data_IF_124391980502
#
_entry.id   IF_124391980502
#
_cell.length_a   1.000
_cell.length_b   1.000
_cell.length_c   1.000
_cell.angle_alpha   90.00
_cell.angle_beta   90.00
_cell.angle_gamma   90.00
#
_symmetry.space_group_name_H-M   'P 1'
#
loop_
_entity.id
_entity.type
_entity.pdbx_description
1 polymer ?
#
# COMPACT_ATOMS: atom_id res chain seq x y z
N UNK A 1 -49.28 9.05 -10.98
CA UNK A 1 -48.46 7.64 -11.49
C UNK A 1 -47.37 8.49 -12.42
N UNK A 2 -46.05 8.03 -11.57
CA UNK A 2 -44.78 8.52 -11.88
C UNK A 2 -44.23 8.34 -12.88
N UNK A 3 -43.81 9.31 -13.99
CA UNK A 3 -43.22 9.27 -15.32
C UNK A 3 -42.14 8.20 -15.09
N UNK A 4 -42.06 7.76 -16.02
CA UNK A 4 -41.27 6.46 -15.76
C UNK A 4 -39.78 7.77 -16.26
N UNK A 5 -38.37 6.89 -15.36
CA UNK A 5 -37.32 7.95 -15.51
C UNK A 5 -37.12 7.04 -16.61
N UNK A 6 -36.32 7.64 -18.02
CA UNK A 6 -36.21 7.79 -18.88
C UNK A 6 -34.08 7.48 -19.21
N UNK A 7 -33.86 7.82 -17.84
CA UNK A 7 -32.16 7.08 -17.49
C UNK A 7 -32.37 5.71 -17.47
N UNK A 8 -30.89 5.20 -17.66
CA UNK A 8 -31.04 3.57 -17.02
C UNK A 8 -30.43 3.73 -15.53
N UNK A 9 -30.51 2.44 -14.68
CA UNK A 9 -30.43 2.44 -13.43
C UNK A 9 -29.01 2.92 -13.10
N UNK A 10 -28.05 2.56 -14.03
CA UNK A 10 -26.83 3.02 -14.07
C UNK A 10 -26.15 4.39 -14.79
N UNK A 11 -26.71 5.18 -15.30
CA UNK A 11 -26.69 6.02 -15.54
C UNK A 11 -27.41 6.97 -14.72
N UNK A 12 -28.26 7.30 -13.92
CA UNK A 12 -28.90 7.47 -13.09
C UNK A 12 -27.87 7.68 -11.48
N UNK A 13 -27.07 6.51 -10.86
CA UNK A 13 -26.20 6.15 -10.05
C UNK A 13 -24.92 7.15 -10.54
N UNK A 14 -24.83 7.20 -11.75
CA UNK A 14 -23.17 8.38 -11.51
C UNK A 14 -24.05 9.66 -11.73
N UNK A 15 -24.90 10.01 -12.12
CA UNK A 15 -25.68 11.17 -11.86
C UNK A 15 -25.35 12.15 -10.35
N UNK A 16 -26.10 10.33 -9.31
CA UNK A 16 -26.11 10.71 -8.14
C UNK A 16 -24.97 11.16 -7.89
N UNK A 17 -23.62 10.52 -7.72
CA UNK A 17 -22.65 10.10 -7.36
C UNK A 17 -21.62 11.46 -7.76
N UNK A 18 -22.25 12.08 -9.17
CA UNK A 18 -21.58 12.69 -9.40
C UNK A 18 -21.90 14.29 -8.80
N UNK A 19 -23.22 14.49 -8.43
CA UNK A 19 -23.76 15.22 -7.58
C UNK A 19 -23.21 15.32 -5.85
N UNK A 20 -23.15 14.33 -5.16
CA UNK A 20 -22.78 14.57 -4.39
C UNK A 20 -21.28 14.11 -4.03
N UNK A 21 -20.39 14.22 -5.07
CA UNK A 21 -19.08 14.61 -5.28
C UNK A 21 -18.18 15.55 -3.97
N UNK A 22 -18.84 16.29 -3.86
CA UNK A 22 -18.43 17.59 -2.72
C UNK A 22 -18.83 17.20 -1.27
N UNK A 23 -19.94 16.18 -1.23
CA UNK A 23 -20.59 15.54 0.26
C UNK A 23 -20.29 14.51 0.42
N UNK A 24 -18.83 14.01 1.02
CA UNK A 24 -18.64 12.75 1.24
C UNK A 24 -19.01 12.23 1.80
N UNK A 25 -19.76 12.29 3.41
CA UNK A 25 -20.83 11.79 3.87
C UNK A 25 -21.68 10.98 3.58
N UNK A 26 -22.59 11.75 2.42
CA UNK A 26 -23.81 11.71 1.51
C UNK A 26 -23.49 11.09 0.34
N UNK A 27 -22.13 11.22 0.26
CA UNK A 27 -21.71 9.82 -1.16
C UNK A 27 -21.34 9.02 -0.79
N UNK A 28 -20.64 8.40 0.76
CA UNK A 28 -20.87 7.45 1.57
C UNK A 28 -21.70 6.56 1.72
N UNK A 29 -23.09 7.37 1.96
CA UNK A 29 -24.18 6.95 2.35
C UNK A 29 -25.13 6.44 1.26
N UNK A 30 -24.76 6.92 0.10
CA UNK A 30 -25.32 6.37 -1.13
C UNK A 30 -24.77 5.16 -1.88
N UNK A 31 -23.68 5.36 -1.44
CA UNK A 31 -22.79 3.54 -1.85
C UNK A 31 -23.73 2.52 -0.67
N UNK A 32 -23.58 2.73 0.24
CA UNK A 32 -24.00 2.28 1.25
C UNK A 32 -25.43 0.96 1.08
N UNK A 33 -26.05 2.62 0.27
CA UNK A 33 -27.61 2.26 0.36
C UNK A 33 -27.71 1.39 -1.05
N UNK A 34 -26.74 1.97 -1.79
CA UNK A 34 -26.76 2.06 -3.64
C UNK A 34 -25.62 1.11 -4.31
N UNK A 35 -25.22 -0.22 -3.44
CA UNK A 35 -24.08 -0.55 -3.32
C UNK A 35 -23.44 -1.46 -5.06
N UNK A 36 -23.05 -0.23 -5.49
CA UNK A 36 -22.89 -1.89 -6.94
C UNK A 36 -21.08 -2.45 -6.75
N UNK A 37 -20.67 -2.66 -5.88
CA UNK A 37 -20.03 -3.09 -5.42
C UNK A 37 -19.71 -3.92 -4.21
N UNK A 38 -19.14 -4.96 -3.43
CA UNK A 38 -19.08 -5.55 -2.12
C UNK A 38 -18.37 -4.26 -1.45
N UNK A 39 -17.75 -3.46 -1.87
CA UNK A 39 -17.20 -2.15 -0.63
C UNK A 39 -17.54 -1.47 -0.67
N UNK A 40 -18.46 -0.88 -1.82
CA UNK A 40 -19.91 0.32 -1.28
C UNK A 40 -20.73 -0.20 -0.15
N UNK A 41 -21.33 -1.30 -0.16
CA UNK A 41 -22.07 -2.17 0.61
C UNK A 41 -21.71 -2.07 2.16
N UNK A 42 -20.03 -2.09 1.83
CA UNK A 42 -19.93 -2.36 3.60
C UNK A 42 -18.46 -0.99 4.44
N UNK A 43 -19.21 0.21 3.53
CA UNK A 43 -18.75 1.29 3.96
C UNK A 43 -19.90 1.79 5.51
N UNK A 44 -18.19 1.80 6.09
CA UNK A 44 -19.03 1.82 7.65
C UNK A 44 -18.43 3.45 8.12
N UNK A 45 -19.44 4.37 8.97
CA UNK A 45 -19.03 5.20 9.13
C UNK A 45 -19.34 5.58 10.63
N UNK A 46 -18.56 4.51 11.13
CA UNK A 46 -18.39 4.15 12.36
C UNK A 46 -17.65 5.72 13.26
N UNK A 47 -18.53 6.10 13.79
CA UNK A 47 -18.03 7.77 14.88
C UNK A 47 -17.30 7.34 15.74
N UNK A 48 -16.85 6.10 15.73
CA UNK A 48 -15.78 5.38 16.80
C UNK A 48 -14.65 5.47 16.59
N UNK A 49 -14.20 5.71 14.94
CA UNK A 49 -12.87 5.43 14.68
C UNK A 49 -11.97 6.67 14.81
N UNK A 50 -10.64 6.18 15.62
CA UNK A 50 -9.51 7.18 15.34
C UNK A 50 -9.35 7.78 14.23
N UNK A 51 -9.74 7.51 12.96
CA UNK A 51 -9.25 7.45 11.92
C UNK A 51 -10.28 8.18 10.97
N UNK A 52 -9.92 9.09 10.23
CA UNK A 52 -11.53 9.36 9.19
C UNK A 52 -11.40 8.39 8.14
N UNK A 53 -12.47 8.08 8.33
CA UNK A 53 -12.37 6.79 7.40
C UNK A 53 -13.21 7.09 6.15
N UNK A 54 -13.83 8.20 5.80
CA UNK A 54 -13.93 8.92 4.76
C UNK A 54 -12.86 9.27 3.85
N UNK A 55 -11.89 9.88 3.99
CA UNK A 55 -10.39 9.91 3.35
C UNK A 55 -9.61 8.80 3.22
N UNK A 56 -9.84 7.93 4.21
CA UNK A 56 -9.14 5.99 3.81
C UNK A 56 -10.39 5.66 2.51
N UNK A 57 -11.56 5.82 2.27
CA UNK A 57 -11.88 5.27 1.06
C UNK A 57 -11.62 6.13 0.25
N UNK A 58 -11.56 7.40 0.30
CA UNK A 58 -11.43 8.07 -1.45
C UNK A 58 -9.98 7.45 -1.35
N UNK A 59 -8.97 7.57 -0.65
CA UNK A 59 -7.43 7.08 -0.92
C UNK A 59 -7.54 5.60 -1.67
N UNK A 60 -8.88 4.94 -0.87
CA UNK A 60 -8.48 2.91 -1.31
C UNK A 60 -9.01 3.26 -3.55
N UNK A 61 -10.36 4.28 -3.28
CA UNK A 61 -10.95 4.64 -4.82
C UNK A 61 -9.88 4.99 -5.32
N UNK A 62 -8.93 5.57 -5.22
CA UNK A 62 -8.19 6.38 -5.79
C UNK A 62 -7.12 5.63 -6.11
N UNK A 63 -6.55 4.91 -5.16
CA UNK A 63 -5.65 3.51 -5.77
C UNK A 63 -5.95 2.31 -6.44
N UNK A 64 -7.59 2.04 -6.35
CA UNK A 64 -7.89 1.99 -7.11
C UNK A 64 -7.43 1.61 -9.04
N UNK A 65 -8.43 3.06 -8.82
CA UNK A 65 -8.54 3.92 -10.21
C UNK A 65 -7.04 3.45 -10.91
N UNK A 66 -5.74 3.83 -9.76
CA UNK A 66 -4.67 3.75 -10.72
C UNK A 66 -3.88 3.04 -11.09
N UNK A 67 -4.86 1.77 -10.32
CA UNK A 67 -4.22 -0.12 -10.21
C UNK A 67 -3.45 -0.59 -11.79
N UNK A 68 -3.78 0.13 -12.75
CA UNK A 68 -3.62 0.13 -13.75
C UNK A 68 -2.20 0.96 -14.39
N UNK A 69 -1.96 1.78 -14.03
CA UNK A 69 -1.02 3.07 -13.88
C UNK A 69 -0.02 3.49 -13.09
N UNK A 70 -0.85 3.05 -11.68
CA UNK A 70 0.79 3.22 -10.69
C UNK A 70 1.84 2.62 -10.95
N UNK A 71 2.20 1.56 -11.16
CA UNK A 71 3.37 1.29 -11.50
C UNK A 71 3.80 0.45 -10.45
N UNK A 72 2.93 0.09 -9.78
CA UNK A 72 3.23 -1.30 -8.69
C UNK A 72 3.50 -2.39 -9.42
N UNK A 73 4.99 -2.33 -8.60
CA UNK A 73 5.35 -3.99 -9.40
C UNK A 73 5.64 -4.59 -8.21
N UNK A 74 4.87 -5.79 -8.12
CA UNK A 74 4.97 -7.15 -6.80
C UNK A 74 6.32 -8.23 -7.03
N UNK A 75 7.32 -8.57 -6.23
CA UNK A 75 8.56 -9.07 -6.35
C UNK A 75 8.95 -9.18 -4.80
N UNK A 76 10.15 -9.76 -5.20
CA UNK A 76 11.22 -10.23 -3.69
C UNK A 76 12.56 -9.25 -4.04
N UNK A 77 13.21 -9.03 -2.86
CA UNK A 77 14.69 -8.43 -2.99
C UNK A 77 15.29 -9.74 -2.52
N UNK A 78 16.82 -9.63 -3.49
CA UNK A 78 17.17 -10.81 -3.10
C UNK A 78 18.89 -10.25 -3.31
N UNK A 79 20.16 -10.96 -2.88
CA UNK A 79 21.00 -10.76 -2.56
C UNK A 79 21.99 -11.32 -4.43
N UNK A 80 22.12 -10.37 -4.97
CA UNK A 80 22.75 -10.96 -5.98
C UNK A 80 23.95 -11.80 -5.87
N UNK A 81 23.62 -12.85 -6.88
CA UNK A 81 24.30 -14.02 -7.27
C UNK A 81 24.26 -15.08 -6.03
N UNK A 82 23.15 -15.03 -5.13
CA UNK A 82 22.95 -15.20 -3.81
C UNK A 82 24.29 -15.46 -2.85
N UNK A 83 24.65 -14.61 -2.98
CA UNK A 83 25.67 -14.04 -2.19
C UNK A 83 24.98 -12.84 -0.68
N UNK A 84 25.02 -13.57 0.67
CA UNK A 84 24.65 -12.55 1.62
C UNK A 84 25.60 -11.23 1.94
N UNK A 85 25.02 -10.15 2.17
CA UNK A 85 25.76 -8.88 1.89
C UNK A 85 26.59 -8.58 0.33
N UNK A 86 26.02 -8.96 -0.63
CA UNK A 86 26.67 -8.30 -1.68
C UNK A 86 25.48 -7.56 -1.78
N UNK A 87 25.38 -6.90 -3.07
CA UNK A 87 24.41 -6.47 -3.96
C UNK A 87 22.53 -6.48 -3.60
N UNK A 88 22.19 -5.87 -3.28
CA UNK A 88 20.83 -6.47 -3.22
C UNK A 88 20.18 -6.35 -4.48
N UNK A 89 18.77 -6.67 -5.13
CA UNK A 89 18.48 -6.76 -6.31
C UNK A 89 16.89 -7.13 -6.16
N UNK A 90 16.13 -6.00 -6.70
CA UNK A 90 14.76 -6.37 -6.49
C UNK A 90 14.26 -7.24 -8.30
N UNK A 91 13.87 -8.56 -8.08
CA UNK A 91 13.72 -9.14 -8.73
C UNK A 91 11.69 -9.16 -8.98
N UNK A 92 10.98 -8.81 -10.10
CA UNK A 92 9.84 -9.21 -10.54
C UNK A 92 9.27 -10.05 -10.43
N UNK A 93 8.20 -10.59 -9.42
CA UNK A 93 7.35 -11.95 -9.29
C UNK A 93 6.33 -11.56 -8.46
N UNK A 94 4.93 -12.29 -10.03
CA UNK A 94 3.32 -12.46 -9.26
C UNK A 94 3.54 -12.92 -7.91
N UNK A 95 4.20 -13.81 -7.37
CA UNK A 95 3.92 -14.63 -5.86
C UNK A 95 4.81 -13.47 -5.11
N UNK A 96 5.54 -12.50 -5.40
CA UNK A 96 6.49 -11.71 -4.38
C UNK A 96 5.68 -11.68 -3.42
N UNK A 97 6.65 -11.26 -2.00
CA UNK A 97 5.92 -10.30 -0.95
C UNK A 97 6.21 -8.98 -0.80
N UNK A 98 6.90 -8.49 -1.69
CA UNK A 98 6.92 -6.75 -1.86
C UNK A 98 6.31 -6.19 -2.78
N UNK A 99 5.36 -5.45 -2.34
CA UNK A 99 4.69 -4.16 -3.65
C UNK A 99 5.63 -3.18 -3.65
N UNK A 100 6.17 -2.45 -4.91
CA UNK A 100 6.83 -1.33 -4.68
C UNK A 100 6.26 -0.33 -5.94
N UNK A 101 6.16 0.53 -5.42
CA UNK A 101 5.75 1.79 -6.56
C UNK A 101 6.70 2.57 -6.80
N UNK A 102 8.17 2.59 -6.05
CA UNK A 102 9.51 3.03 -6.46
C UNK A 102 10.50 2.22 -5.94
N UNK A 103 11.70 2.56 -7.22
CA UNK A 103 12.74 1.31 -6.85
C UNK A 103 13.73 2.74 -7.15
N UNK A 104 14.75 2.76 -6.25
CA UNK A 104 15.87 4.06 -6.58
C UNK A 104 16.66 3.82 -7.67
N UNK A 105 16.92 4.83 -8.19
CA UNK A 105 17.86 4.52 -9.52
C UNK A 105 18.73 4.12 -9.57
N UNK A 106 19.77 3.44 -10.30
CA UNK A 106 20.90 2.61 -10.14
C UNK A 106 22.06 3.44 -9.25
N UNK A 107 22.22 4.37 -9.89
CA UNK A 107 23.23 5.17 -9.63
C UNK A 107 23.54 5.26 -7.83
N UNK A 108 22.04 5.29 -7.37
CA UNK A 108 21.60 5.72 -5.84
C UNK A 108 21.80 4.27 -5.48
N UNK A 109 20.96 2.87 -5.83
CA UNK A 109 21.22 2.05 -5.58
C UNK A 109 22.82 1.12 -4.84
N UNK A 110 22.93 0.69 -3.52
CA UNK A 110 23.78 0.11 -2.82
C UNK A 110 24.59 1.18 -2.85
N UNK A 111 24.59 2.47 -2.32
CA UNK A 111 25.55 3.69 -2.32
C UNK A 111 25.93 3.34 -0.69
N UNK A 112 26.76 2.92 -0.73
CA UNK A 112 27.41 3.04 0.84
C UNK A 112 28.84 3.61 1.45
N UNK A 113 28.77 4.55 2.50
CA UNK A 113 30.19 5.68 2.65
C UNK A 113 30.66 4.70 3.88
N UNK A 114 31.61 4.70 3.85
CA UNK A 114 32.39 4.40 5.44
C UNK A 114 32.20 5.74 6.48
N UNK A 115 31.67 5.52 7.64
CA UNK A 115 31.46 6.28 8.50
C UNK A 115 31.57 5.86 10.08
N UNK A 116 33.12 6.33 10.54
CA UNK A 116 33.40 5.77 11.58
C UNK A 116 34.22 4.57 11.62
N UNK A 117 34.13 4.15 10.43
CA UNK A 117 34.91 2.69 10.20
C UNK A 117 33.68 1.85 9.98
N UNK A 118 32.36 2.43 10.22
CA UNK A 118 31.13 1.26 9.82
C UNK A 118 30.87 1.14 8.37
N UNK A 119 30.26 0.48 7.57
CA UNK A 119 29.63 0.75 6.14
C UNK A 119 28.34 1.32 6.69
N UNK A 120 28.07 2.60 6.07
CA UNK A 120 26.65 3.29 6.63
C UNK A 120 25.69 3.23 4.85
N UNK A 121 24.12 3.20 4.80
CA UNK A 121 23.86 3.76 3.46
C UNK A 121 23.89 5.34 3.16
N UNK A 122 24.77 5.92 2.26
CA UNK A 122 24.88 6.89 1.72
C UNK A 122 23.79 7.64 1.50
N UNK A 123 22.68 7.03 1.51
CA UNK A 123 21.37 7.84 1.30
C UNK A 123 20.35 7.88 2.50
N UNK A 124 20.96 7.75 4.12
CA UNK A 124 20.75 7.65 4.85
C UNK A 124 19.06 8.66 5.59
N UNK A 125 18.78 9.79 4.67
CA UNK A 125 17.59 10.61 4.52
C UNK A 125 16.87 10.34 3.77
N UNK A 126 16.90 8.98 2.76
CA UNK A 126 16.02 8.91 1.68
C UNK A 126 14.16 8.54 2.15
N UNK A 127 14.51 7.75 3.53
CA UNK A 127 13.06 7.17 3.68
C UNK A 127 13.03 6.97 5.11
N UNK A 128 11.96 6.81 5.34
CA UNK A 128 11.74 6.23 7.03
C UNK A 128 10.95 4.56 6.65
N UNK A 129 11.44 3.87 7.28
CA UNK A 129 10.70 2.31 7.44
C UNK A 129 10.17 2.09 8.53
N UNK A 130 8.63 1.72 8.63
CA UNK A 130 8.40 1.27 9.81
C UNK A 130 7.96 -0.77 9.40
N UNK A 131 8.69 -0.83 10.37
CA UNK A 131 8.67 -2.76 10.75
C UNK A 131 7.62 -3.31 11.83
N UNK A 132 6.44 -4.06 11.61
CA UNK A 132 5.85 -4.39 12.87
C UNK A 132 6.24 -6.35 12.47
N UNK A 133 7.18 -6.71 13.39
CA UNK A 133 7.14 -8.26 13.49
C UNK A 133 5.92 -8.68 13.98
N UNK A 134 5.79 -10.16 13.59
CA UNK A 134 4.89 -10.98 14.06
C UNK A 134 5.14 -11.89 15.32
N UNK A 135 4.95 -12.41 16.18
CA UNK A 135 4.88 -13.62 17.71
C UNK A 135 4.49 -14.94 16.66
N UNK A 136 5.54 -15.94 16.94
CA UNK A 136 5.06 -17.66 16.34
C UNK A 136 3.55 -17.84 17.26
N UNK A 137 3.79 -17.35 18.71
CA UNK A 137 2.25 -17.77 18.94
C UNK A 137 0.65 -17.49 18.32
N UNK A 138 0.52 -19.34 18.34
CA UNK A 138 -0.43 -18.92 17.94
C UNK A 138 -1.90 -18.09 18.55
N UNK A 139 -2.56 -17.63 17.38
CA UNK A 139 -3.75 -16.97 17.64
C UNK A 139 -5.18 -17.88 18.06
N UNK A 140 -6.09 -17.28 19.14
CA UNK A 140 -7.46 -17.99 19.08
C UNK A 140 -8.01 -18.58 17.70
N UNK A 141 -8.27 -18.00 16.92
CA UNK A 141 -8.27 -18.02 15.61
C UNK A 141 -8.02 -19.37 14.90
N UNK A 142 -6.46 -19.58 15.05
CA UNK A 142 -5.58 -20.02 13.98
C UNK A 142 -4.67 -19.12 12.79
N UNK A 143 -5.16 -18.01 12.91
CA UNK A 143 -4.96 -17.36 11.89
C UNK A 143 -3.35 -16.42 11.83
N UNK A 144 -3.03 -16.19 12.53
CA UNK A 144 -1.82 -15.59 13.20
C UNK A 144 -1.57 -14.38 12.86
N UNK A 145 -0.90 -13.33 13.45
CA UNK A 145 -1.08 -12.33 12.79
C UNK A 145 0.37 -11.81 11.73
N UNK A 146 0.33 -10.88 11.18
CA UNK A 146 1.14 -11.30 9.84
C UNK A 146 2.16 -9.96 10.41
N UNK A 147 3.58 -10.53 10.01
CA UNK A 147 4.61 -8.95 9.72
C UNK A 147 4.70 -8.18 8.75
N UNK A 148 4.76 -6.92 9.19
CA UNK A 148 4.54 -5.97 7.97
C UNK A 148 5.68 -4.82 7.97
N UNK A 149 6.03 -4.85 7.26
CA UNK A 149 6.94 -3.38 6.68
C UNK A 149 6.58 -2.37 5.48
N UNK A 150 6.87 -0.98 6.15
CA UNK A 150 6.20 -0.17 5.16
C UNK A 150 7.40 0.95 5.06
N UNK A 151 7.59 1.39 4.08
CA UNK A 151 8.88 2.22 3.37
C UNK A 151 8.20 3.57 2.49
N UNK A 152 8.07 4.61 3.76
CA UNK A 152 7.61 6.04 3.00
C UNK A 152 9.20 6.59 2.78
N UNK A 153 9.09 7.59 1.42
CA UNK A 153 9.74 8.73 1.01
C UNK A 153 9.64 10.14 2.01
N UNK A 154 10.39 10.44 2.03
CA UNK A 154 10.67 11.65 2.79
C UNK A 154 10.66 12.81 2.09
N UNK A 155 11.40 13.15 1.31
CA UNK A 155 11.48 14.48 0.51
C UNK A 155 12.94 14.56 -0.39
N UNK A 156 12.09 15.29 -1.60
CA UNK A 156 13.12 15.15 -2.87
C UNK A 156 13.92 14.19 -3.21
N UNK A 157 14.09 13.11 -3.25
CA UNK A 157 15.01 12.21 -3.97
C UNK A 157 14.63 12.23 -5.50
N UNK A 158 15.32 12.30 -6.56
CA UNK A 158 15.56 12.16 -7.77
C UNK A 158 14.43 11.39 -8.07
N UNK A 159 13.22 11.77 -9.10
CA UNK A 159 12.03 10.70 -9.76
C UNK A 159 11.57 9.99 -8.49
N UNK A 160 11.79 10.70 -7.19
CA UNK A 160 10.73 10.16 -6.23
C UNK A 160 9.23 11.14 -5.63
N UNK A 161 8.61 10.27 -5.76
CA UNK A 161 7.11 11.13 -5.05
C UNK A 161 7.66 11.64 -3.62
N UNK A 162 7.50 12.55 -3.01
CA UNK A 162 7.87 12.98 -1.64
C UNK A 162 6.68 12.92 -1.19
N UNK A 163 7.04 12.03 0.74
CA UNK A 163 5.82 11.81 1.25
C UNK A 163 5.00 10.95 1.01
N UNK A 164 5.55 9.61 0.54
CA UNK A 164 4.39 8.43 -0.26
C UNK A 164 5.11 7.30 -0.03
N UNK A 165 4.37 6.69 0.68
CA UNK A 165 4.77 4.34 0.60
C UNK A 165 5.01 4.53 -0.63
N UNK A 166 6.53 3.98 -0.75
CA UNK A 166 6.68 3.18 -2.17
C UNK A 166 6.79 1.74 -1.91
N UNK A 167 6.84 1.85 -0.84
CA UNK A 167 7.12 0.00 -0.43
C UNK A 167 6.36 -0.91 0.64
N UNK A 168 5.59 -1.62 0.32
CA UNK A 168 4.50 -2.76 1.31
C UNK A 168 5.17 -4.28 1.25
N UNK A 169 5.45 -4.91 2.30
CA UNK A 169 6.05 -6.10 3.34
C UNK A 169 4.76 -6.25 3.87
N UNK A 170 3.69 -7.34 3.73
CA UNK A 170 2.35 -7.79 4.41
C UNK A 170 2.68 -9.30 4.18
N UNK A 171 3.37 -10.25 5.13
CA UNK A 171 3.11 -11.58 4.97
C UNK A 171 3.56 -12.34 6.64
N UNK A 172 3.19 -13.46 6.45
CA UNK A 172 3.69 -14.50 7.82
C UNK A 172 4.57 -15.44 6.77
N UNK A 173 5.96 -15.48 6.67
CA UNK A 173 6.67 -16.70 6.06
C UNK A 173 6.62 -17.79 7.16
N UNK A 174 6.81 -18.97 7.29
CA UNK A 174 6.82 -19.99 7.98
C UNK A 174 7.71 -19.97 9.23
N UNK A 175 8.86 -19.13 9.25
CA UNK A 175 9.53 -18.81 10.72
C UNK A 175 9.50 -17.41 10.80
N UNK A 176 9.93 -16.79 11.68
CA UNK A 176 10.02 -15.19 11.93
C UNK A 176 11.53 -14.89 11.47
N UNK A 177 12.72 -15.71 10.97
CA UNK A 177 14.11 -15.56 11.03
C UNK A 177 13.58 -15.23 9.27
N UNK A 178 12.75 -16.11 8.46
CA UNK A 178 12.89 -15.21 7.05
C UNK A 178 12.06 -14.46 6.88
N UNK A 179 11.03 -14.18 8.01
CA UNK A 179 10.80 -12.52 8.03
C UNK A 179 11.79 -11.61 8.00
N UNK A 180 12.69 -11.95 8.99
CA UNK A 180 13.89 -11.13 9.32
C UNK A 180 15.26 -10.81 8.35
N UNK A 181 15.04 -12.16 7.13
CA UNK A 181 15.60 -11.90 6.07
C UNK A 181 15.21 -11.00 5.35
N UNK A 182 14.00 -11.31 4.92
CA UNK A 182 13.23 -10.31 3.80
C UNK A 182 13.44 -9.05 4.22
N UNK A 183 13.22 -8.52 5.81
CA UNK A 183 13.17 -7.11 5.63
C UNK A 183 14.19 -6.63 6.21
#
# INVERSE_FOLDING_TARGET
HGTPIKLGVVEYWENEVEGLKNDQDGLNEFYRQFPRTTKHAFRDESKMSLFNLTKIYEQIDYNEDLKSSAGITQGNFQWAMGSKDSKVVFYPDNNGRFKVSWVPPVHLQNNVIIKNGRKTPGNEHMGAFGCDSYDISGTVDGTGSKGALHGLTKFSMENCPPNQFFLEYIARPQTAEIFFEDV
#
